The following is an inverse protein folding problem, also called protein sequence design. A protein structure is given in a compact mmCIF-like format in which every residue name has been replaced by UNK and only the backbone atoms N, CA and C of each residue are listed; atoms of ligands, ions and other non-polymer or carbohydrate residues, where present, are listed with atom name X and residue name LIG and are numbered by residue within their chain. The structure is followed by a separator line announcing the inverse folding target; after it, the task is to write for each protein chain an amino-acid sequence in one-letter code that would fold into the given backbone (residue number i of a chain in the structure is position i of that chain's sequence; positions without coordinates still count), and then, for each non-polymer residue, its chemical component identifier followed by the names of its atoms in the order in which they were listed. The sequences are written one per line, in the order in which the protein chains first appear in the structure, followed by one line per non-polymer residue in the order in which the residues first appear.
data_IF_093137926325
#
_entry.id   IF_093137926325
#
_cell.length_a   1.000
_cell.length_b   1.000
_cell.length_c   1.000
_cell.angle_alpha   90.00
_cell.angle_beta   90.00
_cell.angle_gamma   90.00
#
_symmetry.space_group_name_H-M   'P 1'
#
loop_
_entity.id
_entity.type
_entity.pdbx_description
1 polymer ?
#
# COMPACT_ATOMS: atom_id res chain seq x y z
N UNK A 1 -7.77 -11.07 -9.74
CA UNK A 1 -7.94 -10.39 -11.03
C UNK A 1 -9.49 -10.27 -11.37
N UNK A 2 -10.02 -11.59 -11.67
CA UNK A 2 -11.63 -10.98 -11.95
C UNK A 2 -12.18 -10.06 -11.39
N UNK A 3 -12.40 -9.84 -9.97
CA UNK A 3 -12.94 -9.44 -9.20
C UNK A 3 -12.89 -7.45 -10.21
N UNK A 4 -11.73 -6.95 -10.50
CA UNK A 4 -10.86 -5.98 -10.56
C UNK A 4 -11.82 -5.54 -12.16
N UNK A 5 -11.55 -6.91 -13.04
CA UNK A 5 -12.26 -6.94 -14.55
C UNK A 5 -13.73 -6.30 -14.36
N UNK A 6 -14.32 -7.15 -13.66
CA UNK A 6 -15.59 -7.44 -13.19
C UNK A 6 -15.80 -5.82 -13.00
N UNK A 7 -15.57 -5.23 -12.10
CA UNK A 7 -15.83 -4.27 -11.77
C UNK A 7 -15.69 -2.58 -12.76
N UNK A 8 -14.73 -3.23 -13.44
CA UNK A 8 -14.29 -2.12 -14.50
C UNK A 8 -15.22 -2.47 -15.96
N UNK A 9 -16.23 -3.37 -15.60
CA UNK A 9 -17.21 -3.45 -16.66
C UNK A 9 -16.57 -3.91 -18.33
N UNK A 10 -15.15 -4.48 -18.05
CA UNK A 10 -14.51 -5.12 -19.13
C UNK A 10 -14.20 -6.41 -19.59
N UNK A 11 -15.30 -6.67 -20.69
CA UNK A 11 -14.50 -8.52 -21.21
C UNK A 11 -13.27 -8.86 -21.11
N UNK A 12 -13.31 -10.01 -21.01
CA UNK A 12 -11.67 -10.73 -21.22
C UNK A 12 -11.13 -10.42 -22.29
N UNK A 13 -11.60 -10.39 -23.35
CA UNK A 13 -11.01 -10.01 -24.84
C UNK A 13 -10.56 -8.98 -24.92
N UNK A 14 -10.98 -7.90 -24.19
CA UNK A 14 -11.52 -6.34 -24.35
C UNK A 14 -10.07 -6.22 -23.57
N UNK A 15 -9.67 -6.52 -22.75
CA UNK A 15 -9.11 -6.06 -21.82
C UNK A 15 -7.25 -6.81 -22.24
N UNK A 16 -7.43 -7.74 -22.76
CA UNK A 16 -6.20 -8.59 -23.25
C UNK A 16 -5.80 -8.06 -24.25
N UNK A 17 -7.09 -6.88 -25.15
CA UNK A 17 -6.46 -6.21 -26.64
C UNK A 17 -6.32 -4.77 -25.69
N UNK A 18 -6.44 -3.94 -24.95
CA UNK A 18 -6.17 -2.76 -24.39
C UNK A 18 -4.55 -3.11 -23.78
N UNK A 19 -3.99 -4.40 -23.13
CA UNK A 19 -2.97 -4.20 -22.43
C UNK A 19 -1.69 -5.30 -23.47
N UNK A 20 -2.65 -5.77 -24.95
CA UNK A 20 -1.57 -6.05 -25.72
C UNK A 20 -1.16 -7.53 -25.63
N UNK A 21 -1.88 -8.57 -24.87
CA UNK A 21 -1.49 -9.95 -24.38
C UNK A 21 -2.96 -11.08 -25.19
N UNK A 22 -2.61 -12.58 -25.22
CA UNK A 22 -3.37 -12.95 -25.31
C UNK A 22 -4.79 -13.29 -24.01
N UNK A 23 -6.10 -13.03 -24.92
CA UNK A 23 -7.13 -13.48 -23.45
C UNK A 23 -7.26 -14.99 -22.98
N UNK A 24 -6.45 -15.71 -23.29
CA UNK A 24 -5.88 -16.87 -23.03
C UNK A 24 -5.07 -16.57 -21.51
N UNK A 25 -4.23 -15.78 -21.84
CA UNK A 25 -3.51 -15.20 -20.60
C UNK A 25 -4.31 -15.15 -19.23
N UNK A 26 -5.11 -13.86 -19.63
CA UNK A 26 -6.25 -13.42 -18.75
C UNK A 26 -6.95 -14.57 -17.98
N UNK A 27 -7.68 -15.34 -19.17
CA UNK A 27 -8.41 -16.75 -18.27
C UNK A 27 -7.24 -17.16 -17.19
N UNK A 28 -6.62 -17.63 -17.43
CA UNK A 28 -5.22 -17.99 -17.11
C UNK A 28 -4.87 -17.50 -15.52
N UNK A 29 -4.80 -16.15 -15.89
CA UNK A 29 -4.35 -14.99 -14.33
C UNK A 29 -5.50 -15.19 -13.66
N UNK A 30 -7.08 -14.78 -14.22
CA UNK A 30 -8.17 -15.14 -13.36
C UNK A 30 -8.52 -16.26 -12.40
N UNK A 31 -7.91 -17.49 -12.71
CA UNK A 31 -8.37 -19.27 -12.27
C UNK A 31 -7.34 -19.14 -11.47
N UNK A 32 -6.24 -18.08 -11.38
CA UNK A 32 -4.86 -18.42 -10.35
C UNK A 32 -3.89 -19.31 -10.63
N UNK A 33 -3.89 -19.94 -12.59
CA UNK A 33 -2.63 -20.91 -12.71
C UNK A 33 -1.62 -20.78 -12.41
N UNK A 34 -0.52 -21.25 -12.42
CA UNK A 34 0.48 -20.69 -11.75
C UNK A 34 1.89 -19.93 -12.68
N UNK A 35 1.23 -18.77 -13.57
CA UNK A 35 2.11 -18.11 -14.63
C UNK A 35 1.68 -16.45 -13.91
N UNK A 36 2.96 -16.18 -13.04
CA UNK A 36 3.00 -14.75 -12.89
C UNK A 36 3.19 -13.89 -13.47
N UNK A 37 2.11 -12.49 -13.54
CA UNK A 37 2.77 -11.35 -14.68
C UNK A 37 4.17 -11.08 -14.67
N UNK A 38 4.63 -10.85 -15.68
CA UNK A 38 5.59 -9.53 -15.52
C UNK A 38 5.48 -8.57 -14.91
N UNK A 39 6.32 -7.41 -13.82
CA UNK A 39 6.03 -6.13 -14.00
C UNK A 39 5.06 -5.31 -14.54
N UNK A 40 5.86 -5.28 -15.80
CA UNK A 40 5.20 -4.46 -16.91
C UNK A 40 3.54 -4.98 -17.47
N UNK A 41 3.32 -6.04 -17.48
CA UNK A 41 1.82 -7.30 -17.97
C UNK A 41 1.20 -6.55 -16.73
N UNK A 42 1.42 -6.84 -15.40
CA UNK A 42 0.88 -6.16 -14.17
C UNK A 42 0.33 -4.40 -14.28
N UNK A 43 1.44 -4.03 -14.50
CA UNK A 43 1.31 -2.91 -14.58
C UNK A 43 0.59 -2.33 -15.60
N UNK A 44 0.36 -2.84 -16.76
CA UNK A 44 -0.54 -2.35 -18.21
C UNK A 44 -1.50 -2.72 -17.81
N UNK A 45 -2.33 -3.76 -16.78
CA UNK A 45 -3.92 -4.33 -16.49
C UNK A 45 -3.55 -3.36 -15.36
N UNK A 46 -3.15 -2.76 -14.16
CA UNK A 46 -3.38 -2.11 -13.30
C UNK A 46 -3.93 -0.70 -13.95
N UNK A 47 -3.56 -0.08 -15.18
CA UNK A 47 -3.75 0.95 -15.79
C UNK A 47 -4.94 0.80 -16.31
N UNK A 48 -4.98 -0.42 -17.19
CA UNK A 48 -6.32 -0.75 -17.96
C UNK A 48 -7.48 -1.08 -17.42
N UNK A 49 -7.76 -1.39 -16.09
CA UNK A 49 -8.25 -1.40 -14.81
C UNK A 49 -8.84 -0.16 -14.09
N UNK A 50 -7.84 0.50 -14.43
CA UNK A 50 -8.08 2.58 -13.50
C UNK A 50 -7.78 1.76 -11.97
N UNK A 51 -7.07 1.22 -11.14
CA UNK A 51 -7.08 0.50 -10.33
C UNK A 51 -6.33 1.78 -9.30
N UNK A 52 -6.32 2.02 -7.98
CA UNK A 52 -6.04 2.47 -7.10
C UNK A 52 -4.81 2.44 -6.24
N UNK A 53 -4.29 3.20 -5.97
CA UNK A 53 -2.66 2.86 -5.70
C UNK A 53 -2.73 1.73 -4.74
N UNK A 54 -3.40 1.15 -3.84
CA UNK A 54 -3.69 0.19 -2.75
C UNK A 54 -3.53 -1.32 -3.34
N UNK A 55 -4.25 -0.66 -4.91
CA UNK A 55 -4.91 -2.06 -5.31
C UNK A 55 -3.71 -2.16 -6.52
N UNK A 56 -3.22 -1.44 -6.90
CA UNK A 56 -1.72 -1.71 -7.87
C UNK A 56 -0.63 -2.25 -6.87
N UNK A 57 -0.37 -1.80 -6.00
CA UNK A 57 0.63 -2.92 -4.62
C UNK A 57 -0.22 -4.04 -4.82
N UNK A 58 -1.40 -3.82 -4.27
CA UNK A 58 -2.06 -5.88 -4.12
C UNK A 58 -1.79 -6.52 -5.41
N UNK A 59 -1.80 -6.00 -6.88
CA UNK A 59 -2.01 -6.93 -7.67
C UNK A 59 -0.30 -6.72 -8.21
N UNK A 60 0.58 -6.15 -7.78
CA UNK A 60 1.75 -5.91 -7.90
C UNK A 60 2.64 -7.47 -6.75
N UNK A 61 2.16 -7.00 -5.61
CA UNK A 61 2.40 -7.69 -4.27
C UNK A 61 2.49 -9.68 -4.97
N UNK A 62 1.14 -9.39 -5.34
CA UNK A 62 0.15 -10.69 -5.82
C UNK A 62 1.08 -11.32 -6.59
N UNK A 63 1.74 -10.88 -7.87
CA UNK A 63 2.15 -11.25 -8.85
C UNK A 63 4.04 -11.67 -8.88
N UNK A 64 4.26 -11.40 -7.38
CA UNK A 64 5.49 -11.61 -6.81
C UNK A 64 6.65 -10.60 -6.96
N UNK A 65 6.27 -9.08 -7.10
CA UNK A 65 6.88 -8.40 -7.53
C UNK A 65 7.08 -7.18 -6.51
N UNK A 66 7.89 -6.09 -5.93
CA UNK A 66 7.76 -5.21 -4.69
C UNK A 66 6.59 -4.21 -5.26
N UNK A 67 5.99 -3.88 -4.11
CA UNK A 67 4.86 -2.86 -4.73
C UNK A 67 5.33 -1.38 -4.61
N UNK A 68 5.09 -0.20 -5.57
CA UNK A 68 5.34 0.87 -5.70
C UNK A 68 4.98 1.67 -4.24
N UNK A 69 4.62 1.20 -3.03
CA UNK A 69 4.85 1.74 -2.32
C UNK A 69 5.66 2.03 -1.54
N UNK A 70 6.25 0.23 -0.93
CA UNK A 70 7.64 -0.27 -0.63
C UNK A 70 8.61 0.25 -1.21
N UNK A 71 8.67 0.48 -2.45
CA UNK A 71 10.05 1.01 -3.50
C UNK A 71 10.20 2.70 -2.81
N UNK A 72 8.83 3.24 -2.50
CA UNK A 72 9.34 5.04 -2.35
C UNK A 72 9.45 5.07 -0.88
N UNK A 73 9.01 3.61 -0.46
CA UNK A 73 9.83 4.03 0.98
C UNK A 73 10.72 3.63 1.51
N UNK A 74 11.73 2.75 0.59
CA UNK A 74 12.37 2.20 0.82
C UNK A 74 12.73 0.88 1.43
N UNK A 75 13.71 -0.43 1.71
CA UNK A 75 13.68 -1.48 2.40
C UNK A 75 14.14 -1.06 3.79
N UNK A 76 15.01 0.31 4.27
CA UNK A 76 15.65 0.49 5.36
C UNK A 76 14.56 1.27 6.06
N UNK A 77 13.17 1.59 5.79
CA UNK A 77 12.09 2.78 6.33
C UNK A 77 12.50 2.10 8.14
N UNK A 78 12.74 2.73 9.17
CA UNK A 78 12.74 2.24 10.10
C UNK A 78 11.08 2.03 10.88
N UNK A 79 10.55 2.75 10.34
CA UNK A 79 9.05 2.56 11.46
C UNK A 79 8.36 1.76 10.53
N UNK A 80 8.45 1.28 9.18
CA UNK A 80 7.43 0.14 8.87
C UNK A 80 8.71 -1.03 9.68
N UNK A 81 9.62 -1.20 9.53
CA UNK A 81 10.49 -2.10 10.21
C UNK A 81 10.03 -2.21 11.57
N UNK A 82 9.90 -0.96 12.19
CA UNK A 82 9.48 -1.35 13.74
C UNK A 82 8.01 -1.86 14.10
N UNK A 83 6.92 -1.08 13.42
CA UNK A 83 5.70 -1.31 13.09
C UNK A 83 5.68 -3.36 12.73
N UNK A 84 6.74 -3.68 11.51
CA UNK A 84 6.57 -5.06 11.45
C UNK A 84 6.85 -5.83 12.14
N UNK A 85 8.07 -5.81 12.73
CA UNK A 85 8.80 -6.24 14.19
C UNK A 85 7.59 -6.24 15.44
N UNK A 86 7.24 -5.94 15.98
CA UNK A 86 6.01 -5.65 16.80
C UNK A 86 4.97 -6.73 16.22
N UNK A 87 4.22 -6.39 15.24
CA UNK A 87 3.09 -7.42 14.86
C UNK A 87 3.48 -8.67 14.13
N UNK A 88 4.48 -8.94 13.78
CA UNK A 88 5.03 -10.37 13.88
C UNK A 88 5.41 -11.33 14.46
N UNK A 89 5.83 -10.42 15.69
CA UNK A 89 5.87 -10.92 17.29
C UNK A 89 5.14 -11.96 17.77
N UNK A 90 5.46 -13.06 18.35
CA UNK A 90 4.67 -14.58 18.66
C UNK A 90 4.41 -14.37 19.91
N UNK A 91 4.76 -13.40 20.85
CA UNK A 91 4.63 -13.13 21.98
C UNK A 91 2.88 -12.16 22.12
N UNK A 92 3.15 -11.35 21.10
CA UNK A 92 1.53 -10.36 21.04
C UNK A 92 0.60 -11.09 21.41
N UNK A 93 -0.46 -11.04 21.61
CA UNK A 93 -1.74 -11.74 21.93
C UNK A 93 -2.69 -11.10 20.37
N UNK A 94 -3.54 -11.62 20.08
CA UNK A 94 -4.09 -11.27 18.88
C UNK A 94 -5.03 -9.92 18.90
N UNK A 95 -5.31 -9.90 20.53
CA UNK A 95 -6.34 -8.33 20.93
C UNK A 95 -5.23 -7.49 21.26
N UNK A 96 -4.35 -7.80 21.42
CA UNK A 96 -3.20 -6.58 21.55
C UNK A 96 -2.34 -6.05 20.27
N UNK A 97 -2.60 -7.31 18.72
CA UNK A 97 -2.10 -6.86 17.66
C UNK A 97 -3.34 -6.16 17.02
N UNK A 98 -4.58 -6.47 17.34
CA UNK A 98 -5.77 -5.54 16.86
C UNK A 98 -5.77 -4.00 17.37
N UNK A 99 -5.30 -4.27 18.48
CA UNK A 99 -5.19 -2.90 19.05
C UNK A 99 -3.84 -1.87 18.63
N UNK A 100 -2.98 -2.43 18.89
CA UNK A 100 -1.66 -1.69 18.07
C UNK A 100 -2.48 -1.36 16.74
N UNK A 101 -2.70 -2.43 15.66
CA UNK A 101 -3.28 -1.89 13.89
C UNK A 101 -4.30 -0.43 14.20
N UNK A 102 -5.07 -0.54 15.42
CA UNK A 102 -6.46 0.63 15.18
C UNK A 102 -5.78 1.99 15.48
N UNK A 103 -4.44 1.75 16.46
CA UNK A 103 -3.64 3.11 16.94
C UNK A 103 -3.33 3.26 15.60
N UNK A 104 -2.20 2.94 14.95
CA UNK A 104 -1.78 2.93 13.68
C UNK A 104 -2.64 3.84 12.36
N UNK A 105 -3.89 3.11 12.80
CA UNK A 105 -4.66 2.88 11.18
C UNK A 105 -5.23 4.70 11.44
N UNK A 106 -5.55 4.46 12.81
CA UNK A 106 -6.07 6.27 13.09
C UNK A 106 -5.46 7.46 12.95
N UNK A 107 -4.20 7.43 13.43
CA UNK A 107 -2.65 8.36 13.25
C UNK A 107 -2.40 8.08 11.49
N UNK A 108 -3.01 7.07 10.83
CA UNK A 108 -2.89 7.38 9.58
C UNK A 108 -3.72 8.31 8.53
N UNK A 109 -4.80 7.75 9.23
CA UNK A 109 -6.43 8.58 8.75
C UNK A 109 -6.31 10.16 8.88
N UNK A 110 -6.35 10.60 10.67
CA UNK A 110 -6.03 11.76 10.63
C UNK A 110 -4.85 12.77 9.90
N UNK A 111 -3.56 11.96 9.78
CA UNK A 111 -2.88 12.70 8.93
C UNK A 111 -3.31 12.95 7.52
N UNK A 112 -3.48 11.79 6.97
CA UNK A 112 -4.69 11.82 5.35
C UNK A 112 -5.66 13.00 5.52
N UNK A 113 -6.54 13.18 6.72
CA UNK A 113 -7.44 14.75 6.12
C UNK A 113 -6.95 15.89 6.42
N UNK A 114 -5.35 16.06 6.99
CA UNK A 114 -4.76 17.19 7.13
C UNK A 114 -4.47 17.50 5.81
N UNK A 115 -3.78 16.27 5.17
CA UNK A 115 -3.08 16.60 3.80
C UNK A 115 -3.99 16.96 2.94
N UNK A 116 -5.13 16.69 3.25
CA UNK A 116 -6.61 16.79 2.07
C UNK A 116 -7.37 17.90 2.22
N UNK A 117 -7.02 18.32 3.73
CA UNK A 117 -8.24 19.81 4.14
C UNK A 117 -7.15 21.27 3.91
N UNK A 118 -6.32 20.90 2.52
CA UNK A 118 -5.63 22.47 2.26
C UNK A 118 -4.50 23.02 3.18
N UNK A 119 -4.55 22.66 4.47
CA UNK A 119 -3.46 22.91 4.89
C UNK A 119 -2.27 22.42 4.75
N UNK A 120 -1.40 24.00 4.33
CA UNK A 120 -0.30 23.09 3.44
C UNK A 120 0.68 22.28 4.24
N UNK A 121 1.27 21.20 4.06
CA UNK A 121 1.93 20.24 4.35
C UNK A 121 3.42 20.67 5.50
N UNK A 122 3.42 22.34 4.85
CA UNK A 122 4.79 22.70 5.56
C UNK A 122 3.91 23.12 7.02
N UNK A 123 2.86 23.93 7.54
CA UNK A 123 2.17 24.35 8.83
C UNK A 123 2.43 22.92 9.89
N UNK A 124 2.09 21.53 9.00
CA UNK A 124 1.77 20.63 9.64
C UNK A 124 3.33 19.81 10.27
N UNK A 125 4.23 20.08 8.98
CA UNK A 125 5.55 19.68 9.23
C UNK A 125 6.47 20.53 10.11
N UNK A 126 5.91 21.67 10.75
CA UNK A 126 6.62 23.01 11.36
C UNK A 126 5.98 22.56 12.68
N UNK A 127 4.56 22.40 13.24
CA UNK A 127 4.14 21.93 14.11
C UNK A 127 5.04 20.94 14.89
N UNK A 128 5.04 19.87 14.09
CA UNK A 128 5.52 18.38 14.34
C UNK A 128 6.90 18.54 14.48
N UNK A 129 7.76 19.20 13.99
CA UNK A 129 8.92 19.83 14.27
C UNK A 129 9.20 20.77 15.92
N UNK A 130 8.32 21.35 15.75
CA UNK A 130 8.40 22.21 17.05
C UNK A 130 7.88 21.26 18.39
N UNK A 131 6.82 20.13 17.94
CA UNK A 131 6.63 19.49 19.43
C UNK A 131 8.01 18.26 19.44
N UNK A 132 8.75 17.82 18.34
CA UNK A 132 9.87 17.20 18.40
C UNK A 132 10.65 17.87 19.19
N UNK A 133 11.12 18.99 18.83
CA UNK A 133 12.20 19.59 19.44
C UNK A 133 11.78 20.00 21.44
N UNK A 134 10.44 20.41 21.68
CA UNK A 134 9.98 20.18 22.62
C UNK A 134 10.32 18.69 23.48
N UNK A 135 10.29 17.83 23.11
CA UNK A 135 10.03 16.67 23.90
C UNK A 135 11.80 16.30 23.88
N UNK A 136 12.37 16.49 23.44
CA UNK A 136 13.85 16.76 23.39
C UNK A 136 14.32 17.15 24.51
N UNK A 137 14.10 18.27 24.77
CA UNK A 137 14.19 19.03 25.73
C UNK A 137 14.39 18.78 27.16
N UNK A 138 12.57 18.24 27.01
CA UNK A 138 11.94 17.56 28.38
C UNK A 138 13.15 16.10 28.50
N UNK A 139 13.86 15.43 27.66
CA UNK A 139 14.71 14.57 28.39
C UNK A 139 15.63 15.08 28.26
N UNK A 140 16.50 16.05 28.08
CA UNK A 140 17.71 16.25 28.58
C UNK A 140 18.33 16.73 30.13
N UNK A 141 17.00 17.14 31.06
CA UNK A 141 16.68 17.40 32.22
C UNK A 141 16.39 16.05 33.29
N UNK A 142 16.81 15.44 32.67
CA UNK A 142 17.18 14.30 33.84
C UNK A 142 18.60 13.42 33.92
#
# INVERSE_FOLDING_TARGET
MRRFRLRAGVSQNALAKIVGINASYINRLENGEREAPTRDVAQALAQALRLSAEEVDRLLFSAGHVPPSLQKLGPADSTIGAVTRLLTNDRLSPEARADFRAIVETMAIRWQDVLNARVGIDDVMQRAADRAKALRVVGAVQ
#
